data_IF_426486815855
#
_entry.id   IF_426486815855
#
_cell.length_a   1.000
_cell.length_b   1.000
_cell.length_c   1.000
_cell.angle_alpha   90.00
_cell.angle_beta   90.00
_cell.angle_gamma   90.00
#
_symmetry.space_group_name_H-M   'P 1'
#
loop_
_entity.id
_entity.type
_entity.pdbx_description
1 polymer ?
#
# COMPACT_ATOMS: atom_id res chain seq x y z
N UNK A 1 -60.27 -52.75 -28.07
CA UNK A 1 -59.96 -51.57 -27.72
C UNK A 1 -58.88 -50.97 -27.12
N UNK A 2 -58.36 -49.92 -28.07
CA UNK A 2 -57.34 -48.86 -27.96
C UNK A 2 -57.43 -47.94 -27.07
N UNK A 3 -57.05 -47.83 -26.09
CA UNK A 3 -56.72 -46.59 -24.67
C UNK A 3 -55.31 -45.78 -25.25
N UNK A 4 -56.18 -44.70 -25.75
CA UNK A 4 -54.84 -43.34 -26.06
C UNK A 4 -54.42 -42.98 -24.82
N UNK A 5 -53.33 -43.03 -25.30
CA UNK A 5 -51.94 -42.24 -24.33
C UNK A 5 -52.16 -40.52 -24.73
N UNK A 6 -52.76 -39.75 -23.75
CA UNK A 6 -52.98 -37.84 -23.87
C UNK A 6 -51.46 -37.47 -23.55
N UNK A 7 -50.65 -37.22 -24.48
CA UNK A 7 -49.60 -36.69 -24.53
C UNK A 7 -49.87 -35.57 -23.76
N UNK A 8 -49.20 -35.10 -22.55
CA UNK A 8 -49.48 -33.51 -21.98
C UNK A 8 -48.30 -32.56 -23.06
N UNK A 9 -48.64 -31.58 -23.33
CA UNK A 9 -47.91 -30.05 -24.22
C UNK A 9 -47.53 -29.46 -22.99
N UNK A 10 -46.29 -29.38 -22.93
CA UNK A 10 -45.80 -28.86 -21.61
C UNK A 10 -44.87 -27.36 -22.18
N UNK A 11 -46.10 -26.26 -22.59
CA UNK A 11 -45.52 -25.14 -22.97
C UNK A 11 -45.47 -24.55 -22.09
N UNK A 12 -43.91 -24.53 -21.18
CA UNK A 12 -43.39 -23.36 -20.42
C UNK A 12 -43.50 -22.17 -20.77
N UNK A 13 -44.21 -21.50 -19.61
CA UNK A 13 -45.11 -20.06 -19.85
C UNK A 13 -43.28 -19.26 -19.85
N UNK A 14 -43.65 -18.62 -21.01
CA UNK A 14 -42.41 -17.47 -21.32
C UNK A 14 -42.01 -16.24 -20.11
N UNK A 15 -42.36 -16.24 -19.39
CA UNK A 15 -41.96 -15.53 -18.26
C UNK A 15 -40.44 -16.14 -17.21
N UNK A 16 -40.91 -17.71 -17.14
CA UNK A 16 -39.85 -18.62 -16.89
C UNK A 16 -38.32 -18.14 -17.21
N UNK A 17 -38.47 -17.80 -18.56
CA UNK A 17 -37.50 -17.58 -19.59
C UNK A 17 -36.78 -15.99 -19.49
N UNK A 18 -38.01 -15.17 -18.83
CA UNK A 18 -37.23 -14.16 -18.99
C UNK A 18 -36.67 -14.00 -17.05
N UNK A 19 -37.22 -14.30 -16.15
CA UNK A 19 -36.81 -14.43 -15.05
C UNK A 19 -35.26 -14.87 -14.74
N UNK A 20 -34.92 -16.22 -15.41
CA UNK A 20 -33.91 -17.12 -15.65
C UNK A 20 -32.92 -15.84 -16.32
N UNK A 21 -33.15 -14.99 -17.37
CA UNK A 21 -32.54 -13.66 -18.07
C UNK A 21 -32.25 -12.80 -17.27
N UNK A 22 -33.35 -12.28 -16.24
CA UNK A 22 -33.25 -11.22 -15.67
C UNK A 22 -31.85 -11.89 -14.42
N UNK A 23 -31.96 -12.89 -13.32
CA UNK A 23 -30.73 -13.24 -12.43
C UNK A 23 -29.87 -13.83 -13.28
N UNK A 24 -29.83 -13.94 -14.39
CA UNK A 24 -28.32 -14.30 -15.23
C UNK A 24 -27.73 -13.13 -15.55
N UNK A 25 -28.14 -12.00 -16.01
CA UNK A 25 -27.47 -10.92 -16.00
C UNK A 25 -27.53 -10.53 -15.21
N UNK A 26 -28.43 -10.27 -13.77
CA UNK A 26 -28.09 -9.78 -12.26
C UNK A 26 -26.57 -10.13 -11.51
N UNK A 27 -26.62 -11.98 -11.83
CA UNK A 27 -25.69 -12.50 -11.30
C UNK A 27 -24.38 -12.39 -11.89
N UNK A 28 -24.69 -12.05 -13.73
CA UNK A 28 -23.46 -11.70 -14.60
C UNK A 28 -22.87 -10.40 -14.22
N UNK A 29 -23.75 -9.00 -13.62
CA UNK A 29 -23.47 -7.96 -13.53
C UNK A 29 -22.80 -8.06 -11.98
N UNK A 30 -23.04 -8.59 -11.04
CA UNK A 30 -22.38 -8.48 -9.62
C UNK A 30 -21.22 -9.47 -9.50
N UNK A 31 -21.03 -10.85 -10.24
CA UNK A 31 -19.76 -11.24 -10.69
C UNK A 31 -19.05 -10.81 -11.73
N UNK A 32 -19.58 -9.79 -12.39
CA UNK A 32 -18.60 -8.50 -12.99
C UNK A 32 -17.84 -7.70 -12.27
N UNK A 33 -18.75 -7.43 -11.39
CA UNK A 33 -18.40 -6.48 -10.33
C UNK A 33 -17.21 -7.27 -9.55
N UNK A 34 -17.52 -8.21 -9.17
CA UNK A 34 -16.54 -9.32 -7.89
C UNK A 34 -15.11 -9.64 -9.01
N UNK A 35 -14.99 -9.81 -10.52
CA UNK A 35 -13.47 -10.01 -11.52
C UNK A 35 -13.58 -8.45 -11.59
N UNK A 36 -13.44 -7.53 -11.27
CA UNK A 36 -13.14 -5.89 -11.42
C UNK A 36 -12.10 -5.54 -10.17
N UNK A 37 -12.19 -6.43 -9.11
CA UNK A 37 -11.04 -6.75 -8.08
C UNK A 37 -10.37 -6.91 -8.86
N UNK A 38 -9.17 -6.00 -8.76
CA UNK A 38 -8.01 -5.53 -9.62
C UNK A 38 -7.21 -7.02 -8.97
N UNK A 39 -6.66 -8.02 -9.88
CA UNK A 39 -6.24 -8.71 -9.91
C UNK A 39 -4.92 -8.84 -8.90
N UNK A 40 -4.53 -8.48 -7.82
CA UNK A 40 -3.16 -8.37 -7.25
C UNK A 40 -2.47 -9.41 -7.88
N UNK A 41 -2.22 -9.07 -8.98
CA UNK A 41 -0.94 -9.81 -9.94
C UNK A 41 0.04 -10.10 -8.97
N UNK A 42 0.01 -11.85 -8.66
CA UNK A 42 0.58 -12.56 -7.51
C UNK A 42 2.22 -12.91 -8.13
N UNK A 43 3.43 -12.10 -8.02
CA UNK A 43 4.10 -12.06 -8.71
C UNK A 43 5.08 -13.37 -8.97
N UNK A 44 5.09 -14.22 -9.96
CA UNK A 44 5.36 -15.43 -9.68
C UNK A 44 7.22 -15.20 -9.24
N UNK A 45 8.03 -16.45 -8.95
CA UNK A 45 9.05 -16.63 -8.84
C UNK A 45 10.45 -16.29 -9.60
N UNK A 46 9.99 -15.80 -11.06
CA UNK A 46 10.61 -15.58 -11.59
C UNK A 46 11.03 -13.76 -11.57
N UNK A 47 9.72 -13.14 -11.53
CA UNK A 47 9.58 -11.93 -11.66
C UNK A 47 10.33 -11.57 -10.35
N UNK A 48 9.95 -12.46 -8.58
CA UNK A 48 10.34 -12.13 -7.87
C UNK A 48 12.01 -12.02 -7.53
N UNK A 49 12.55 -12.96 -8.18
CA UNK A 49 13.75 -13.00 -8.30
C UNK A 49 14.92 -12.19 -9.23
N UNK A 50 13.87 -12.13 -10.03
CA UNK A 50 14.22 -10.39 -10.99
C UNK A 50 14.08 -9.31 -10.60
N UNK A 51 13.21 -9.15 -9.30
CA UNK A 51 13.07 -7.94 -8.33
C UNK A 51 14.30 -7.96 -7.67
N UNK A 52 14.23 -9.08 -6.95
CA UNK A 52 15.46 -9.16 -6.07
C UNK A 52 16.76 -9.23 -6.60
N UNK A 53 17.03 -9.32 -7.89
CA UNK A 53 18.23 -9.46 -8.41
C UNK A 53 18.28 -7.89 -8.51
N UNK A 54 17.86 -7.12 -8.95
CA UNK A 54 17.79 -5.87 -9.63
C UNK A 54 17.85 -4.66 -8.34
N UNK A 55 16.85 -5.13 -7.73
CA UNK A 55 17.01 -4.27 -6.61
C UNK A 55 17.74 -4.64 -5.17
N UNK A 56 17.15 -5.72 -4.70
CA UNK A 56 18.19 -6.28 -3.58
C UNK A 56 19.66 -6.19 -3.70
N UNK A 57 20.25 -6.49 -4.78
CA UNK A 57 21.87 -6.99 -5.28
C UNK A 57 22.21 -5.56 -5.46
N UNK A 58 21.36 -4.35 -6.33
CA UNK A 58 22.11 -2.95 -6.72
C UNK A 58 22.04 -1.52 -5.68
N UNK A 59 21.01 -1.61 -4.74
CA UNK A 59 20.83 -0.86 -3.91
C UNK A 59 21.75 -0.96 -2.76
N UNK A 60 21.90 0.13 -2.11
CA UNK A 60 22.58 0.28 -0.58
C UNK A 60 21.24 0.25 0.61
N UNK A 61 20.84 -0.39 0.89
CA UNK A 61 19.58 -0.87 1.42
C UNK A 61 19.71 -0.38 3.29
N UNK A 62 19.58 0.79 3.66
CA UNK A 62 19.69 1.06 5.22
C UNK A 62 17.77 1.09 5.83
N UNK A 63 17.73 0.56 6.99
CA UNK A 63 16.43 -0.12 7.10
C UNK A 63 16.78 -0.01 8.67
N UNK A 64 15.94 1.56 9.11
CA UNK A 64 15.88 1.63 10.73
C UNK A 64 14.22 1.27 10.94
N UNK A 65 14.52 0.90 12.13
CA UNK A 65 13.28 -0.36 12.97
C UNK A 65 13.70 0.07 14.74
N UNK A 66 12.87 0.20 15.13
CA UNK A 66 12.40 1.18 16.25
C UNK A 66 12.08 -0.43 17.25
N UNK A 67 11.90 -1.81 16.52
CA UNK A 67 11.51 -2.89 17.59
C UNK A 67 12.64 -4.11 17.06
N UNK A 68 13.36 -4.63 18.20
CA UNK A 68 14.63 -5.57 17.57
C UNK A 68 13.88 -6.93 17.76
N UNK A 69 12.58 -6.77 18.17
CA UNK A 69 11.49 -8.03 17.52
C UNK A 69 11.17 -8.51 16.48
N UNK A 70 11.08 -7.35 15.59
CA UNK A 70 10.81 -7.43 14.20
C UNK A 70 12.08 -7.52 13.35
N UNK A 71 12.99 -7.05 13.39
CA UNK A 71 14.21 -7.71 13.33
C UNK A 71 14.45 -9.40 13.87
N UNK A 72 14.38 -9.67 14.60
CA UNK A 72 14.56 -11.15 14.47
C UNK A 72 13.38 -11.76 13.65
N UNK A 73 12.58 -11.43 14.02
CA UNK A 73 11.20 -12.45 13.35
C UNK A 73 11.75 -12.25 11.47
N UNK A 74 12.63 -11.35 11.24
CA UNK A 74 12.56 -10.83 9.88
C UNK A 74 13.99 -11.95 9.39
N UNK A 75 14.76 -11.68 10.18
CA UNK A 75 15.82 -12.71 9.75
C UNK A 75 15.38 -14.52 10.04
N UNK A 76 14.68 -14.87 10.93
CA UNK A 76 14.29 -16.10 11.23
C UNK A 76 13.39 -16.69 10.23
N UNK A 77 12.11 -15.52 9.90
CA UNK A 77 10.40 -16.14 9.09
C UNK A 77 10.52 -15.64 7.71
N UNK A 78 11.13 -14.74 7.14
CA UNK A 78 10.93 -13.64 6.25
C UNK A 78 12.32 -13.79 5.37
N UNK A 79 13.54 -14.46 5.90
CA UNK A 79 14.61 -14.35 4.84
C UNK A 79 15.20 -13.46 4.65
N UNK A 80 15.09 -12.60 5.72
CA UNK A 80 15.94 -11.05 5.44
C UNK A 80 17.85 -11.56 5.74
N UNK A 81 18.45 -11.15 4.96
CA UNK A 81 19.93 -11.16 5.01
C UNK A 81 20.52 -9.84 4.83
N UNK A 82 21.00 -9.43 6.11
CA UNK A 82 22.19 -8.40 6.08
C UNK A 82 23.46 -8.62 5.54
N UNK A 83 23.82 -7.63 4.70
CA UNK A 83 25.37 -7.46 3.77
C UNK A 83 25.65 -6.04 4.20
N UNK A 84 26.60 -5.99 3.25
CA UNK A 84 27.46 -4.53 3.43
C UNK A 84 26.82 -3.19 2.57
N UNK A 85 25.60 -4.22 1.79
CA UNK A 85 24.91 -3.46 0.83
C UNK A 85 23.16 -3.35 1.64
N UNK A 86 22.74 -4.26 2.43
CA UNK A 86 22.21 -4.12 3.00
C UNK A 86 21.52 -4.16 4.55
N UNK A 87 21.46 -3.04 5.67
CA UNK A 87 21.72 -3.33 7.13
C UNK A 87 20.77 -2.77 7.47
N UNK A 88 19.88 -3.64 8.99
CA UNK A 88 18.97 -2.72 9.96
C UNK A 88 19.91 -2.39 10.72
N UNK A 89 19.36 -1.15 11.30
CA UNK A 89 19.89 -0.33 12.47
C UNK A 89 18.74 -0.18 13.53
N UNK A 90 18.96 -0.89 14.50
CA UNK A 90 18.17 -0.77 15.77
C UNK A 90 17.81 0.45 16.45
N UNK A 91 16.98 1.52 15.95
CA UNK A 91 16.70 3.05 16.28
C UNK A 91 15.53 3.26 16.33
N UNK A 92 15.46 4.45 17.21
CA UNK A 92 13.78 5.89 16.60
C UNK A 92 14.45 6.11 15.49
N UNK A 93 13.24 6.26 14.18
CA UNK A 93 14.06 7.04 13.09
C UNK A 93 13.99 8.36 12.94
N UNK A 94 13.46 8.98 13.88
CA UNK A 94 13.29 10.52 14.05
C UNK A 94 14.68 10.86 14.78
N UNK A 95 14.71 10.06 15.37
CA UNK A 95 16.72 10.48 16.16
C UNK A 95 17.61 9.84 15.24
N UNK A 96 17.57 8.74 14.49
CA UNK A 96 18.48 8.53 13.29
C UNK A 96 19.18 9.70 12.03
N UNK A 97 17.68 10.52 11.46
CA UNK A 97 17.28 11.67 11.05
C UNK A 97 17.90 12.61 11.95
N UNK A 98 17.52 13.14 13.20
CA UNK A 98 18.27 14.08 13.97
C UNK A 98 19.78 14.05 13.83
N UNK A 99 20.33 12.85 13.80
CA UNK A 99 21.67 12.94 14.05
C UNK A 99 22.45 12.38 11.97
N UNK A 100 21.61 12.67 11.51
CA UNK A 100 21.94 12.25 10.00
C UNK A 100 22.61 13.89 9.45
N UNK A 101 24.28 13.57 9.97
CA UNK A 101 25.22 15.21 9.42
C UNK A 101 25.52 15.23 7.78
N UNK A 102 25.33 14.45 7.13
CA UNK A 102 25.68 14.44 6.24
C UNK A 102 24.15 14.86 4.97
N UNK A 103 24.43 15.81 4.47
CA UNK A 103 23.14 16.17 2.73
C UNK A 103 22.98 15.06 2.03
N UNK A 104 22.34 14.38 1.60
CA UNK A 104 22.43 13.76 0.18
C UNK A 104 23.11 12.24 0.74
N UNK A 105 23.03 11.97 1.51
CA UNK A 105 23.16 10.59 2.42
C UNK A 105 22.31 9.32 1.01
N UNK A 106 21.23 9.99 1.08
CA UNK A 106 20.03 8.96 0.35
C UNK A 106 19.71 9.57 -1.38
N UNK A 107 19.57 8.62 -1.70
CA UNK A 107 18.57 8.92 -3.01
C UNK A 107 16.99 8.76 -2.97
N UNK A 108 16.49 7.92 -1.92
CA UNK A 108 15.35 7.60 -1.83
C UNK A 108 15.02 7.24 -0.12
N UNK A 109 14.12 7.96 0.44
CA UNK A 109 13.64 7.20 1.83
C UNK A 109 12.48 7.34 1.76
N UNK A 110 11.74 5.63 2.31
CA UNK A 110 10.30 5.37 2.61
C UNK A 110 10.24 5.38 3.90
N UNK A 111 8.93 6.11 4.43
CA UNK A 111 8.53 5.90 5.85
C UNK A 111 7.37 5.45 6.07
N UNK A 112 7.56 4.00 6.26
CA UNK A 112 6.25 3.09 6.39
C UNK A 112 6.66 3.00 8.50
N UNK A 113 6.41 3.77 9.21
CA UNK A 113 6.04 3.77 11.01
C UNK A 113 4.46 4.08 10.95
N UNK A 114 4.05 2.62 12.21
CA UNK A 114 2.74 3.20 12.22
C UNK A 114 2.60 2.77 14.25
N UNK A 115 1.84 2.96 14.48
CA UNK A 115 1.42 2.65 15.74
C UNK A 115 0.72 1.24 16.08
N UNK A 116 1.14 0.71 17.31
CA UNK A 116 0.49 -0.98 16.74
C UNK A 116 -1.00 -0.91 17.63
N UNK A 117 -1.53 0.38 18.04
CA UNK A 117 -3.00 0.57 18.01
C UNK A 117 -3.94 1.11 17.31
N UNK A 118 -4.84 1.57 17.37
CA UNK A 118 -6.12 1.59 15.75
C UNK A 118 -6.06 3.06 16.52
N UNK A 119 -5.73 4.31 15.20
CA UNK A 119 -5.80 5.65 15.91
C UNK A 119 -5.96 6.46 14.30
N UNK A 120 -7.06 7.37 14.04
CA UNK A 120 -7.03 8.22 13.54
C UNK A 120 -6.31 8.10 12.37
N UNK A 121 -5.28 8.76 12.85
CA UNK A 121 -3.92 8.71 11.98
C UNK A 121 -3.20 7.27 12.38
N UNK A 122 -3.27 6.34 11.79
CA UNK A 122 -2.57 5.06 12.10
C UNK A 122 -0.84 4.76 11.29
N UNK A 123 -1.20 5.73 10.40
CA UNK A 123 0.63 5.78 9.65
C UNK A 123 0.74 7.30 9.17
N UNK A 124 1.58 7.67 9.30
CA UNK A 124 2.81 7.32 9.68
C UNK A 124 2.54 8.14 11.24
N UNK A 125 3.45 7.57 12.20
CA UNK A 125 3.75 8.60 13.86
C UNK A 125 3.72 10.19 13.34
N UNK A 126 3.37 10.46 14.24
CA UNK A 126 3.13 11.88 13.93
C UNK A 126 3.93 12.98 14.09
N UNK A 127 4.99 12.76 14.80
CA UNK A 127 6.50 12.57 14.64
C UNK A 127 7.17 13.50 13.12
N UNK A 128 6.65 11.77 12.16
CA UNK A 128 7.11 12.46 10.84
C UNK A 128 6.43 13.52 10.05
N UNK A 129 5.79 14.08 10.59
CA UNK A 129 5.09 15.40 10.06
C UNK A 129 5.15 16.45 10.74
N UNK A 130 5.96 16.49 11.74
CA UNK A 130 6.55 17.66 12.28
C UNK A 130 7.78 18.12 11.67
N UNK A 131 7.46 19.48 11.01
CA UNK A 131 8.51 20.46 9.97
C UNK A 131 9.84 20.39 10.08
N UNK A 132 10.46 20.06 11.52
CA UNK A 132 11.70 20.02 12.00
C UNK A 132 12.46 18.80 11.44
N UNK A 133 11.43 17.09 11.47
CA UNK A 133 11.43 16.22 11.22
C UNK A 133 11.54 16.36 9.47
N UNK A 134 11.19 16.82 8.86
CA UNK A 134 10.47 17.42 7.02
C UNK A 134 11.68 17.48 6.87
N UNK A 135 12.49 18.83 7.28
CA UNK A 135 13.59 19.71 7.00
C UNK A 135 14.60 18.57 7.04
N UNK A 136 14.79 17.52 8.28
CA UNK A 136 16.18 16.56 8.19
C UNK A 136 16.11 15.59 6.84
N UNK A 137 14.68 14.99 6.65
CA UNK A 137 14.14 14.19 5.90
C UNK A 137 15.10 14.36 4.55
N UNK A 138 14.45 15.87 3.92
CA UNK A 138 14.71 16.45 2.92
C UNK A 138 16.21 17.29 2.61
N UNK A 139 16.71 17.24 4.15
CA UNK A 139 18.40 17.14 3.88
C UNK A 139 18.86 15.48 3.51
N UNK A 140 18.57 14.61 4.37
CA UNK A 140 19.25 13.65 4.28
C UNK A 140 18.84 13.10 2.89
N UNK A 141 18.00 13.69 1.93
CA UNK A 141 17.96 13.15 0.90
C UNK A 141 19.13 14.32 -0.57
N UNK A 142 19.24 13.69 -1.35
CA UNK A 142 19.89 14.28 -2.17
C UNK A 142 19.39 15.35 -3.14
N UNK A 143 19.57 16.27 -4.15
CA UNK A 143 19.34 16.84 -4.76
C UNK A 143 18.20 16.34 -5.60
N UNK A 144 17.82 15.17 -6.17
CA UNK A 144 17.17 14.37 -6.93
C UNK A 144 16.35 13.70 -6.69
N UNK A 145 16.26 13.36 -4.96
CA UNK A 145 16.24 12.61 -4.33
C UNK A 145 14.63 12.42 -4.16
N UNK A 146 14.13 11.15 -3.30
CA UNK A 146 12.52 10.48 -3.53
C UNK A 146 12.04 10.28 -2.21
N UNK A 147 10.95 11.25 -1.56
CA UNK A 147 10.65 10.83 -0.01
C UNK A 147 8.99 10.03 -0.45
N UNK A 148 9.05 8.86 -0.22
CA UNK A 148 7.96 8.30 -0.01
C UNK A 148 7.37 7.93 1.15
N UNK A 149 5.63 8.10 1.78
CA UNK A 149 5.40 8.02 2.71
C UNK A 149 4.32 6.97 2.90
N UNK A 150 3.79 6.05 3.50
CA UNK A 150 2.91 5.62 3.65
C UNK A 150 1.81 5.87 4.40
N UNK A 151 0.97 6.28 4.13
CA UNK A 151 -0.45 6.67 5.14
C UNK A 151 -1.34 5.82 4.87
N UNK A 152 -1.95 5.56 6.23
CA UNK A 152 -2.95 5.26 6.87
C UNK A 152 -3.70 5.71 7.87
N UNK A 153 -5.12 5.70 7.06
CA UNK A 153 -6.02 6.56 8.02
C UNK A 153 -7.60 5.81 8.04
N UNK A 154 -8.11 5.62 9.48
CA UNK A 154 -9.38 4.91 9.65
C UNK A 154 -10.68 6.15 9.58
N UNK A 155 -10.21 7.55 9.15
CA UNK A 155 -10.97 8.36 8.77
C UNK A 155 -11.43 8.41 7.27
N UNK A 156 -12.84 8.09 6.86
CA UNK A 156 -13.49 8.73 5.71
C UNK A 156 -13.24 10.02 5.07
N UNK A 157 -12.30 11.14 5.83
CA UNK A 157 -12.31 12.78 5.42
C UNK A 157 -11.21 13.08 4.86
N UNK A 158 -10.81 12.21 3.38
CA UNK A 158 -9.32 12.56 2.66
C UNK A 158 -9.23 14.18 3.02
N UNK A 159 -10.39 15.11 2.43
CA UNK A 159 -9.94 16.68 2.70
C UNK A 159 -9.32 17.15 3.56
N UNK A 160 -9.72 17.08 4.72
CA UNK A 160 -9.71 17.32 6.32
C UNK A 160 -7.62 16.64 6.07
N UNK A 161 -7.88 15.52 5.86
CA UNK A 161 -6.46 15.02 6.27
C UNK A 161 -5.38 15.01 4.83
N UNK A 162 -5.75 15.98 4.00
CA UNK A 162 -5.08 16.23 3.18
C UNK A 162 -4.26 17.62 3.61
N UNK A 163 -5.20 18.72 4.04
CA UNK A 163 -4.40 19.64 4.79
C UNK A 163 -3.49 19.31 5.75
N UNK A 164 -3.85 18.38 6.62
CA UNK A 164 -3.07 17.96 7.56
C UNK A 164 -1.75 17.32 7.23
N UNK A 165 -2.25 16.37 6.12
CA UNK A 165 -0.85 15.25 5.78
C UNK A 165 -0.24 16.01 4.69
N UNK A 166 -0.21 15.99 4.10
CA UNK A 166 0.14 17.10 2.55
C UNK A 166 0.89 18.15 3.01
N UNK A 167 0.38 18.92 3.41
CA UNK A 167 0.72 20.30 3.47
C UNK A 167 2.28 20.61 4.13
N UNK A 168 2.70 19.77 5.78
CA UNK A 168 3.47 19.87 5.76
C UNK A 168 4.84 19.72 5.16
N UNK A 169 4.93 18.56 3.78
CA UNK A 169 5.94 17.99 3.13
C UNK A 169 5.91 18.87 2.10
N UNK A 170 4.90 19.82 1.23
CA UNK A 170 4.85 20.65 0.60
C UNK A 170 5.70 22.21 0.64
N UNK A 171 5.70 22.30 2.15
CA UNK A 171 6.44 23.18 2.78
C UNK A 171 8.22 23.07 2.50
N UNK A 172 8.17 22.00 2.07
CA UNK A 172 10.03 22.09 2.19
C UNK A 172 10.31 20.57 1.02
N UNK A 173 9.08 20.21 0.31
CA UNK A 173 9.56 19.66 -1.24
C UNK A 173 8.58 20.25 -2.05
N UNK A 174 9.59 20.35 -3.33
CA UNK A 174 8.72 21.05 -4.72
C UNK A 174 7.71 20.14 -5.59
N UNK A 175 7.57 19.19 -5.47
CA UNK A 175 6.30 18.42 -5.72
C UNK A 175 6.01 17.00 -4.85
N UNK A 176 4.53 16.84 -5.23
CA UNK A 176 4.41 15.99 -4.49
C UNK A 176 3.05 15.08 -4.58
N UNK A 177 3.02 13.64 -5.32
CA UNK A 177 1.84 13.40 -5.68
C UNK A 177 1.20 12.27 -4.73
N UNK A 178 0.13 11.52 -5.24
CA UNK A 178 -0.40 10.27 -4.07
C UNK A 178 -1.05 9.69 -5.02
N UNK A 179 -0.43 8.28 -4.89
CA UNK A 179 -1.21 6.77 -5.51
C UNK A 179 -2.13 6.71 -4.24
N UNK A 180 -3.54 6.74 -4.57
CA UNK A 180 -4.49 5.63 -3.51
C UNK A 180 -4.71 4.23 -3.50
N UNK A 181 -4.69 3.49 -2.85
CA UNK A 181 -4.12 1.88 -2.24
C UNK A 181 -6.10 1.51 -2.37
N UNK A 182 -6.36 1.00 -3.70
CA UNK A 182 -7.58 0.47 -3.60
C UNK A 182 -7.87 -0.62 -2.40
N UNK A 183 -8.18 -0.70 -1.56
CA UNK A 183 -8.75 -1.88 -0.19
C UNK A 183 -10.11 -2.27 -0.82
N UNK A 184 -10.13 -3.49 -0.33
CA UNK A 184 -11.52 -4.24 -0.25
C UNK A 184 -12.27 -3.57 0.20
N UNK A 185 -13.52 -3.37 0.07
CA UNK A 185 -15.09 -2.98 0.64
C UNK A 185 -15.15 -2.74 1.82
N UNK A 186 -14.56 -4.02 2.79
CA UNK A 186 -14.92 -3.89 4.06
C UNK A 186 -13.84 -3.50 4.90
N UNK A 187 -12.89 -2.94 4.34
CA UNK A 187 -11.44 -2.27 5.22
C UNK A 187 -12.38 -1.55 5.58
N UNK A 188 -11.37 -1.15 7.05
CA UNK A 188 -11.96 0.05 8.11
C UNK A 188 -10.98 1.33 8.00
N UNK A 189 -9.47 1.01 7.20
CA UNK A 189 -8.41 1.87 6.49
C UNK A 189 -8.68 2.50 5.41
N UNK A 190 -8.25 3.13 5.42
CA UNK A 190 -8.21 4.12 3.49
C UNK A 190 -6.33 4.44 4.27
N UNK A 191 -5.95 3.41 2.70
CA UNK A 191 -4.15 3.67 2.31
C UNK A 191 -3.93 4.71 1.20
N UNK A 192 -2.72 5.44 1.31
CA UNK A 192 -2.23 6.18 0.15
C UNK A 192 -0.62 6.10 0.69
N UNK A 193 -0.12 5.95 -0.32
CA UNK A 193 1.53 6.40 -0.62
C UNK A 193 1.95 7.63 -1.55
N UNK A 194 2.31 8.47 -0.51
CA UNK A 194 2.79 9.88 -1.36
C UNK A 194 3.83 10.39 -1.60
N UNK A 195 4.43 10.26 -2.35
CA UNK A 195 5.88 10.53 -3.23
C UNK A 195 5.47 11.90 -2.97
N UNK A 196 6.91 12.59 -2.20
CA UNK A 196 7.69 13.77 -3.04
C UNK A 196 8.82 13.87 -3.60
N UNK A 197 9.38 15.29 -4.21
CA UNK A 197 10.44 15.21 -4.56
C UNK A 197 11.24 16.33 -4.79
N UNK A 198 12.37 16.75 -4.27
CA UNK A 198 13.19 17.69 -4.07
C UNK A 198 13.25 18.86 -5.64
N UNK A 199 13.32 17.83 -6.83
CA UNK A 199 13.45 18.74 -7.86
C UNK A 199 12.12 19.89 -8.47
#
# INVERSE_FOLDING_TARGET
MKKRVARRNCSKPLWLSILVGILAVYAAYYKWEYILGTSVHRLDDEEINLLKKALLEQINLTTVELDDTVLNLALEHFQLKENPNNRVIIKDGIDFLQQAEKKGAYKAIFIDTCYSDLRPLWCPVEGFLESGTIEKIAHALDDEGVLSVNFVTISKKWKEVKEYLIEPFQKHFKSCFFVQIVQPAHSIAEQQVHTCTIY
#
